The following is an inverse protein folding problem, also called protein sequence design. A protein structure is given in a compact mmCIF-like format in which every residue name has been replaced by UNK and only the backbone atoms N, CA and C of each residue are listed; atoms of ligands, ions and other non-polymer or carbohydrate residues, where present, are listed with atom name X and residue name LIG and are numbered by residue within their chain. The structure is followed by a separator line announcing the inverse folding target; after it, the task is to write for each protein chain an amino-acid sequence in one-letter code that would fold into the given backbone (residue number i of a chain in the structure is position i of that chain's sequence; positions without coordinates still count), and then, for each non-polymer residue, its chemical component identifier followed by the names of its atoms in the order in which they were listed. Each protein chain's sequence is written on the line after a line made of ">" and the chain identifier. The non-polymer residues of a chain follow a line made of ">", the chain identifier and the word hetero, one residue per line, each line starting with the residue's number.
data_IF_318390832021
#
_entry.id   IF_318390832021
#
_cell.length_a   1.000
_cell.length_b   1.000
_cell.length_c   1.000
_cell.angle_alpha   90.00
_cell.angle_beta   90.00
_cell.angle_gamma   90.00
#
_symmetry.space_group_name_H-M   'P 1'
#
loop_
_entity.id
_entity.type
_entity.pdbx_description
1 polymer ?
#
# COMPACT_ATOMS: atom_id res chain seq x y z
N UNK A 1 -4.30 -3.22 2.83
CA UNK A 1 -4.39 -2.95 4.51
C UNK A 1 -5.62 -3.67 5.05
N UNK A 2 -5.54 -4.26 6.07
CA UNK A 2 -6.54 -5.15 6.37
C UNK A 2 -7.03 -4.67 7.78
N UNK A 3 -6.55 -3.43 8.25
CA UNK A 3 -7.39 -3.17 9.59
C UNK A 3 -6.49 -1.28 9.84
N UNK A 4 -7.39 -0.85 9.54
CA UNK A 4 -6.93 0.71 10.52
C UNK A 4 -7.19 0.76 11.74
N UNK A 5 -6.53 1.28 12.96
CA UNK A 5 -7.10 1.38 13.79
C UNK A 5 -6.51 3.24 14.41
N UNK A 6 -7.30 3.83 14.95
CA UNK A 6 -7.06 5.31 15.38
C UNK A 6 -7.39 5.58 16.79
N UNK A 7 -6.66 6.10 17.41
CA UNK A 7 -6.53 6.05 18.82
C UNK A 7 -7.06 5.08 19.78
N UNK A 8 -7.15 3.86 19.43
CA UNK A 8 -8.26 2.52 20.24
C UNK A 8 -7.23 1.39 20.57
N UNK A 9 -7.99 0.76 21.58
CA UNK A 9 -7.38 -0.62 22.05
C UNK A 9 -7.61 -1.92 21.33
N UNK A 10 -7.10 -2.99 20.51
CA UNK A 10 -7.43 -3.92 20.17
C UNK A 10 -6.88 -5.14 20.62
N UNK A 11 -8.11 -6.10 20.85
CA UNK A 11 -7.54 -7.14 21.66
C UNK A 11 -8.05 -8.33 20.58
N UNK A 12 -7.34 -9.10 20.09
CA UNK A 12 -7.75 -10.55 19.47
C UNK A 12 -8.12 -11.51 19.95
N UNK A 13 -9.27 -12.27 19.64
CA UNK A 13 -9.17 -13.65 19.75
C UNK A 13 -8.89 -14.91 18.51
N UNK A 14 -7.93 -15.19 18.47
CA UNK A 14 -8.20 -16.17 17.16
C UNK A 14 -8.66 -15.54 15.99
N UNK A 15 -7.88 -14.13 15.46
CA UNK A 15 -7.86 -13.43 14.48
C UNK A 15 -7.50 -13.77 13.14
N UNK A 16 -7.74 -14.30 11.90
CA UNK A 16 -7.03 -13.88 10.68
C UNK A 16 -7.03 -12.67 10.14
N UNK A 17 -5.78 -11.69 10.35
CA UNK A 17 -6.02 -10.34 9.16
C UNK A 17 -5.11 -10.73 7.69
N UNK A 18 -5.91 -10.45 7.17
CA UNK A 18 -5.33 -10.77 5.79
C UNK A 18 -6.00 -9.38 4.92
N UNK A 19 -3.93 -9.01 4.14
CA UNK A 19 -3.80 -8.07 3.31
C UNK A 19 -3.34 -8.35 1.83
N UNK A 20 -4.22 -8.09 0.72
CA UNK A 20 -3.63 -7.87 -0.24
C UNK A 20 -2.13 -7.45 -0.66
N UNK A 21 -1.70 -7.55 -1.86
CA UNK A 21 -0.93 -7.17 -2.47
C UNK A 21 -0.74 -5.99 -2.83
N UNK A 22 0.21 -4.74 -2.79
CA UNK A 22 0.49 -3.89 -3.27
C UNK A 22 -0.10 -3.18 -4.98
N UNK A 23 -0.65 -2.42 -4.89
CA UNK A 23 -0.49 -1.95 -6.52
C UNK A 23 0.80 -1.47 -7.28
N UNK A 24 1.29 -1.41 -7.97
CA UNK A 24 2.60 -0.69 -8.95
C UNK A 24 2.37 0.76 -8.54
N UNK A 25 3.13 1.53 -8.69
CA UNK A 25 2.89 2.92 -8.91
C UNK A 25 2.87 3.62 -10.15
N UNK A 26 1.56 4.62 -11.05
CA UNK A 26 1.91 5.30 -12.54
C UNK A 26 3.01 5.63 -12.74
N UNK A 27 3.93 5.04 -13.65
CA UNK A 27 4.70 5.58 -14.53
C UNK A 27 4.75 7.47 -14.44
N UNK A 28 5.43 8.48 -14.69
CA UNK A 28 5.52 9.84 -15.33
C UNK A 28 4.98 9.64 -16.42
N UNK A 29 4.78 10.74 -16.78
CA UNK A 29 4.45 11.06 -18.25
C UNK A 29 5.68 11.46 -18.91
N UNK A 30 5.84 11.48 -20.48
CA UNK A 30 6.70 11.52 -21.19
C UNK A 30 6.49 13.39 -21.12
N UNK A 31 7.84 14.59 -21.76
CA UNK A 31 8.07 15.21 -21.24
C UNK A 31 7.96 16.78 -22.51
N UNK A 32 7.31 16.49 -23.49
CA UNK A 32 7.48 17.47 -24.78
C UNK A 32 6.38 18.11 -24.74
N UNK A 33 4.73 18.12 -24.14
CA UNK A 33 3.79 18.93 -23.68
C UNK A 33 2.90 18.84 -22.63
N UNK A 34 3.42 17.84 -21.48
CA UNK A 34 2.80 18.32 -20.38
C UNK A 34 1.87 17.34 -20.10
N UNK A 35 1.96 16.36 -20.67
CA UNK A 35 0.86 14.72 -20.66
C UNK A 35 0.85 14.13 -19.33
N UNK A 36 -0.83 14.01 -19.49
CA UNK A 36 -1.07 13.25 -18.17
C UNK A 36 -0.10 11.67 -17.39
N UNK A 37 0.70 11.52 -16.25
CA UNK A 37 0.85 11.16 -15.79
C UNK A 37 0.19 9.27 -16.17
N UNK A 38 1.16 7.68 -16.02
CA UNK A 38 0.35 6.75 -15.86
C UNK A 38 -0.61 6.75 -14.85
N UNK A 39 -1.72 6.17 -14.60
CA UNK A 39 -2.26 5.58 -13.97
C UNK A 39 -1.64 4.80 -12.93
N UNK A 40 -2.20 4.91 -11.71
CA UNK A 40 -1.74 3.40 -10.50
C UNK A 40 -1.87 2.52 -10.93
N UNK A 41 -1.32 1.12 -10.58
CA UNK A 41 -1.66 -0.16 -11.43
C UNK A 41 -2.56 -0.71 -9.63
N UNK A 42 -3.33 -1.56 -10.24
CA UNK A 42 -4.50 -2.21 -9.28
C UNK A 42 -3.81 -2.47 -8.03
N UNK A 43 -4.06 -2.58 -6.67
CA UNK A 43 -4.24 -3.38 -5.65
C UNK A 43 -3.93 -4.79 -6.18
N UNK A 44 -3.14 -5.74 -5.49
CA UNK A 44 -2.56 -7.38 -6.29
C UNK A 44 -4.12 -8.20 -5.56
N UNK A 45 -3.98 -8.55 -6.40
CA UNK A 45 -5.54 -9.93 -6.07
C UNK A 45 -6.05 -10.19 -4.96
N UNK A 46 -7.40 -9.91 -4.08
CA UNK A 46 -8.15 -10.25 -2.98
C UNK A 46 -7.16 -11.35 -2.71
N UNK A 47 -6.63 -11.52 -1.12
CA UNK A 47 -6.15 -12.31 -0.11
C UNK A 47 -7.09 -13.70 -0.52
N UNK A 48 -6.72 -15.02 -0.52
CA UNK A 48 -7.02 -16.51 -0.29
C UNK A 48 -6.73 -17.03 1.24
N UNK A 49 -7.58 -17.80 1.68
CA UNK A 49 -7.19 -18.58 2.62
C UNK A 49 -5.72 -19.50 2.59
N UNK A 50 -5.14 -20.28 3.42
CA UNK A 50 -4.31 -20.98 3.45
C UNK A 50 -4.52 -21.71 2.75
N UNK A 51 -5.44 -22.19 2.61
CA UNK A 51 -6.12 -23.57 1.54
C UNK A 51 -6.53 -23.62 -0.21
N UNK A 52 -6.50 -21.92 -0.29
CA UNK A 52 -5.93 -21.46 -1.70
C UNK A 52 -7.53 -21.12 -1.57
N UNK A 53 -8.54 -20.79 -0.45
CA UNK A 53 -9.88 -20.82 -1.38
C UNK A 53 -10.37 -19.01 -0.99
N UNK A 54 -11.52 -18.76 -2.14
CA UNK A 54 -11.03 -16.78 -2.13
C UNK A 54 -12.05 -16.84 -1.12
N UNK A 55 -12.03 -15.59 -0.52
CA UNK A 55 -12.52 -14.69 1.06
C UNK A 55 -13.77 -13.79 0.13
N UNK A 56 -14.73 -14.59 0.63
CA UNK A 56 -15.84 -13.43 0.13
C UNK A 56 -16.00 -12.49 0.83
N UNK A 57 -16.22 -11.36 -0.07
CA UNK A 57 -16.31 -10.09 0.44
C UNK A 57 -14.86 -9.60 0.18
N UNK A 58 -13.90 -10.54 0.04
CA UNK A 58 -12.08 -9.37 0.50
C UNK A 58 -12.15 -8.55 -0.64
N UNK A 59 -11.97 -7.25 -0.57
CA UNK A 59 -11.70 -6.14 -1.41
C UNK A 59 -9.92 -6.87 -1.81
N UNK A 60 -9.43 -6.38 -3.03
CA UNK A 60 -8.07 -6.29 -3.48
C UNK A 60 -7.64 -5.30 -2.52
N UNK A 61 -6.34 -5.79 -3.08
CA UNK A 61 -4.93 -4.49 -2.22
C UNK A 61 -4.91 -3.19 -2.41
N UNK A 62 -4.24 -2.10 -1.47
CA UNK A 62 -4.26 -1.05 -1.75
C UNK A 62 -3.60 -0.69 -3.53
N UNK A 63 -3.98 0.19 -4.24
CA UNK A 63 -3.72 0.28 -5.08
C UNK A 63 -2.76 1.55 -5.53
N UNK A 64 -1.50 1.40 -6.01
CA UNK A 64 -0.69 2.53 -6.45
C UNK A 64 -1.15 3.89 -6.45
N UNK A 65 -0.23 4.78 -6.39
CA UNK A 65 -0.75 6.39 -6.59
C UNK A 65 -0.38 6.55 -8.11
N UNK A 66 -1.04 7.21 -8.54
CA UNK A 66 -0.80 7.86 -10.13
C UNK A 66 0.50 8.69 -10.27
N UNK A 67 1.10 8.34 -11.29
CA UNK A 67 2.52 9.03 -11.83
C UNK A 67 1.66 10.68 -12.37
N UNK A 68 2.88 11.49 -12.08
CA UNK A 68 3.07 13.06 -11.90
C UNK A 68 2.97 13.24 -13.92
N UNK A 69 2.57 14.11 -13.88
CA UNK A 69 2.47 15.49 -15.44
C UNK A 69 4.26 15.47 -15.60
N UNK A 70 4.35 15.08 -16.68
CA UNK A 70 5.56 15.35 -17.35
C UNK A 70 5.93 16.44 -18.08
N UNK A 71 6.73 17.74 -17.08
CA UNK A 71 6.62 18.93 -17.88
C UNK A 71 7.64 19.03 -19.47
N UNK A 72 8.08 20.22 -19.99
CA UNK A 72 8.59 20.69 -21.33
C UNK A 72 9.68 19.95 -21.08
N UNK A 73 10.38 20.02 -19.86
CA UNK A 73 12.02 19.46 -20.08
C UNK A 73 12.18 17.86 -19.69
N UNK A 74 11.50 16.89 -19.37
CA UNK A 74 11.39 16.15 -19.10
C UNK A 74 10.29 15.10 -18.42
N UNK A 75 10.31 13.91 -18.38
CA UNK A 75 9.56 12.51 -17.34
C UNK A 75 8.67 13.52 -16.70
N UNK A 76 7.66 12.98 -16.09
CA UNK A 76 6.97 13.44 -14.79
C UNK A 76 7.45 12.79 -13.57
N UNK A 77 7.13 12.77 -12.22
CA UNK A 77 7.50 11.90 -10.96
C UNK A 77 6.83 10.59 -11.64
N UNK A 78 7.36 9.52 -10.67
CA UNK A 78 6.64 8.77 -10.64
C UNK A 78 5.62 8.57 -9.40
N UNK A 79 4.65 7.83 -9.39
CA UNK A 79 3.48 7.37 -8.29
C UNK A 79 3.89 6.41 -7.44
N UNK A 80 3.36 6.40 -6.31
CA UNK A 80 3.92 5.65 -5.11
C UNK A 80 3.61 4.10 -4.93
N UNK A 81 3.99 3.37 -4.99
CA UNK A 81 3.56 1.91 -4.59
C UNK A 81 2.32 1.63 -3.45
N UNK A 82 1.67 0.89 -3.80
CA UNK A 82 0.58 0.80 -3.01
C UNK A 82 0.96 -0.34 -1.61
N UNK A 83 0.44 -0.22 -0.18
CA UNK A 83 1.06 -0.35 0.70
C UNK A 83 0.29 -1.86 0.89
N UNK A 84 0.83 -2.58 1.71
CA UNK A 84 0.21 -4.47 1.89
C UNK A 84 0.72 -4.03 3.69
N UNK A 85 -0.59 -3.58 4.62
CA UNK A 85 -0.44 -3.68 6.08
C UNK A 85 -1.48 -4.36 6.78
N UNK A 86 -1.23 -5.18 7.58
CA UNK A 86 -2.45 -5.65 8.96
C UNK A 86 -2.87 -4.74 9.65
N UNK A 87 -2.45 -4.76 10.47
CA UNK A 87 -2.43 -3.43 10.74
C UNK A 87 -1.95 -1.90 11.02
N UNK A 88 -2.38 -0.38 10.36
CA UNK A 88 -2.01 0.29 10.49
C UNK A 88 -2.64 1.12 11.64
N UNK A 89 -1.91 2.29 12.42
CA UNK A 89 -2.47 2.54 13.49
C UNK A 89 -1.92 3.86 13.57
N UNK A 90 -2.67 4.42 14.62
CA UNK A 90 -1.87 6.30 15.14
C UNK A 90 -2.62 5.83 16.31
N UNK A 91 -1.66 5.82 17.39
CA UNK A 91 -1.74 5.83 19.15
C UNK A 91 -0.88 6.64 19.75
N UNK A 92 -1.25 6.03 21.12
CA UNK A 92 -0.54 7.28 22.35
C UNK A 92 -0.18 5.63 22.57
N UNK A 93 1.28 5.45 23.95
CA UNK A 93 2.07 4.17 24.63
C UNK A 93 0.94 3.43 24.87
N UNK A 94 -0.20 3.61 25.16
CA UNK A 94 -1.45 2.73 25.80
C UNK A 94 -2.59 2.30 24.60
N UNK A 95 -2.15 2.59 23.55
CA UNK A 95 -3.40 2.45 22.04
C UNK A 95 -2.23 2.08 21.74
N UNK A 96 -1.31 1.62 21.65
CA UNK A 96 -0.51 0.65 21.14
C UNK A 96 -1.04 -1.03 20.60
N UNK A 97 -1.85 -1.11 19.41
CA UNK A 97 -2.13 -2.73 19.36
C UNK A 97 -0.84 -3.88 19.62
N UNK A 98 -1.76 -4.81 20.21
CA UNK A 98 -0.86 -5.88 20.15
C UNK A 98 -1.05 -7.29 19.01
N UNK A 99 -0.48 -7.74 18.34
CA UNK A 99 -0.73 -8.57 17.85
C UNK A 99 -0.71 -10.48 18.32
N UNK A 100 -0.92 -10.43 19.64
CA UNK A 100 -1.45 -11.36 20.58
C UNK A 100 -3.12 -11.75 19.89
N UNK A 101 -3.04 -13.32 19.62
CA UNK A 101 -3.97 -13.51 19.37
C UNK A 101 -4.61 -13.16 17.60
N UNK A 102 -3.97 -12.66 17.09
CA UNK A 102 -4.03 -12.28 15.53
C UNK A 102 -2.83 -13.12 14.71
N UNK A 103 -2.91 -13.82 13.77
CA UNK A 103 -2.11 -14.03 12.96
C UNK A 103 -2.67 -13.32 11.52
N UNK A 104 -1.24 -12.58 11.33
CA UNK A 104 -1.37 -11.63 9.89
C UNK A 104 -0.79 -12.25 8.57
N UNK A 105 -1.83 -12.00 7.41
CA UNK A 105 -0.81 -12.16 6.45
C UNK A 105 -1.00 -11.51 5.22
N UNK A 106 0.20 -10.94 5.14
CA UNK A 106 0.15 -9.74 4.01
C UNK A 106 0.70 -9.99 2.76
N UNK A 107 0.28 -9.58 1.68
CA UNK A 107 1.52 -9.52 0.09
C UNK A 107 2.63 -8.32 0.10
N UNK A 108 3.17 -8.64 -0.55
CA UNK A 108 4.13 -7.95 -0.96
C UNK A 108 3.52 -5.88 -1.49
N UNK A 109 4.40 -5.33 -0.79
CA UNK A 109 4.15 -3.83 -1.07
C UNK A 109 4.34 -3.67 -2.98
N UNK A 110 3.32 -2.39 -3.18
CA UNK A 110 3.89 -2.14 -4.68
C UNK A 110 4.97 -1.62 -4.80
N UNK A 111 5.63 -1.55 -5.77
CA UNK A 111 6.61 -0.92 -6.65
C UNK A 111 7.00 0.14 -6.63
N UNK A 112 7.23 1.60 -6.82
CA UNK A 112 6.84 2.83 -7.03
C UNK A 112 6.54 2.71 -8.39
N UNK A 113 6.12 3.98 -9.40
CA UNK A 113 6.11 3.93 -10.38
C UNK A 113 7.82 4.63 -11.39
N UNK A 114 8.12 4.86 -12.30
CA UNK A 114 8.87 5.41 -12.94
C UNK A 114 9.10 6.69 -13.26
N UNK A 115 10.04 7.33 -12.55
CA UNK A 115 10.30 8.93 -12.91
C UNK A 115 11.14 9.08 -14.10
N UNK A 116 11.13 10.63 -14.08
CA UNK A 116 12.31 10.94 -15.19
C UNK A 116 13.97 10.47 -14.86
N UNK A 117 14.45 9.90 -13.17
CA UNK A 117 15.35 9.60 -12.95
C UNK A 117 14.67 8.76 -11.43
N UNK A 118 16.18 8.24 -11.27
CA UNK A 118 15.81 7.33 -9.52
C UNK A 118 15.61 8.17 -8.33
N UNK A 119 16.29 9.42 -8.84
CA UNK A 119 15.65 10.57 -7.55
C UNK A 119 13.78 11.22 -7.54
N UNK A 120 13.53 10.75 -9.14
CA UNK A 120 12.35 11.07 -9.53
C UNK A 120 11.06 9.86 -9.44
N UNK A 121 11.55 8.95 -9.07
CA UNK A 121 10.93 7.44 -8.89
C UNK A 121 9.91 7.78 -7.93
N UNK A 122 9.01 7.06 -7.53
CA UNK A 122 7.84 7.13 -6.78
C UNK A 122 8.02 5.54 -5.41
N UNK A 123 8.52 6.00 -4.63
CA UNK A 123 9.02 5.10 -3.04
C UNK A 123 8.04 3.79 -3.52
N UNK A 124 8.67 2.74 -3.20
CA UNK A 124 8.04 1.34 -2.47
C UNK A 124 6.88 1.98 -1.82
N UNK A 125 5.92 1.49 -1.92
CA UNK A 125 4.86 0.60 -0.85
C UNK A 125 5.48 0.00 0.94
N UNK A 126 5.01 0.20 1.61
CA UNK A 126 5.32 -0.50 3.11
C UNK A 126 4.40 -1.71 2.74
N UNK A 127 5.05 -2.96 3.30
CA UNK A 127 4.69 -3.83 4.05
C UNK A 127 4.78 -4.18 5.78
N UNK A 128 4.10 -3.83 6.68
CA UNK A 128 4.56 -4.33 7.55
C UNK A 128 3.28 -5.20 8.42
N UNK A 129 3.09 -5.68 9.45
CA UNK A 129 2.47 -6.29 10.61
C UNK A 129 1.59 -5.20 11.34
N UNK A 130 2.47 -4.63 11.57
CA UNK A 130 1.86 -3.36 12.32
C UNK A 130 2.98 -2.13 11.93
N UNK A 131 1.94 -1.09 11.06
CA UNK A 131 2.59 0.19 11.24
C UNK A 131 1.90 1.58 12.10
N UNK A 132 2.94 1.81 12.51
CA UNK A 132 2.59 3.32 12.84
C UNK A 132 2.62 4.56 12.00
N UNK A 133 1.38 4.61 11.29
CA UNK A 133 0.92 6.05 10.35
C UNK A 133 1.16 7.44 10.37
N UNK A 134 1.33 7.43 12.00
CA UNK A 134 1.56 8.91 12.73
C UNK A 134 2.83 9.27 13.19
N UNK A 135 4.23 8.48 12.33
CA UNK A 135 5.52 8.65 11.79
C UNK A 135 6.02 8.90 10.54
N UNK A 136 5.01 8.98 10.03
CA UNK A 136 5.29 8.91 8.75
C UNK A 136 5.87 10.53 7.75
#
# INVERSE_FOLDING_TARGET
>A
MALLSLNAKLTFREVLLIAGKGGKGGDGSEGQTGGPGGSGGTGGLRGRYMNGDPIAGMLDGCAGGPGGVGGTGGRGGGGQGGHSLGIAFQGTPDTLPSLDGATVQRGAPGVGGEGSSDEYDGDAGQASDLLDFSAL
#
